data_IF_684598055823
#
_entry.id   IF_684598055823
#
_cell.length_a   1.000
_cell.length_b   1.000
_cell.length_c   1.000
_cell.angle_alpha   90.00
_cell.angle_beta   90.00
_cell.angle_gamma   90.00
#
_symmetry.space_group_name_H-M   'P 1'
#
loop_
_entity.id
_entity.type
_entity.pdbx_description
1 polymer ?
#
# COMPACT_ATOMS: atom_id res chain seq x y z
N UNK A 1 5.60 -11.69 -74.44
CA UNK A 1 6.41 -10.77 -73.10
C UNK A 1 5.18 -11.75 -72.20
N UNK A 2 4.43 -12.17 -71.84
CA UNK A 2 3.66 -12.70 -70.53
C UNK A 2 4.74 -13.53 -69.39
N UNK A 3 5.27 -14.25 -70.04
CA UNK A 3 6.67 -14.84 -69.38
C UNK A 3 7.50 -13.61 -68.05
N UNK A 4 7.89 -12.86 -68.50
CA UNK A 4 8.45 -12.02 -67.23
C UNK A 4 7.36 -11.20 -66.37
N UNK A 5 6.46 -11.24 -66.51
CA UNK A 5 4.86 -10.70 -65.27
C UNK A 5 5.27 -11.94 -64.65
N UNK A 6 5.01 -13.13 -64.60
CA UNK A 6 5.15 -13.93 -63.90
C UNK A 6 6.55 -13.97 -62.97
N UNK A 7 7.57 -13.91 -63.62
CA UNK A 7 9.07 -13.93 -62.86
C UNK A 7 8.53 -12.53 -61.80
N UNK A 8 8.19 -11.16 -62.24
CA UNK A 8 8.44 -10.14 -61.57
C UNK A 8 7.12 -10.11 -60.44
N UNK A 9 6.11 -11.16 -60.26
CA UNK A 9 5.15 -11.03 -59.55
C UNK A 9 5.71 -12.45 -58.52
N UNK A 10 6.88 -12.80 -59.16
CA UNK A 10 6.95 -13.99 -57.77
C UNK A 10 7.99 -13.56 -56.96
N UNK A 11 8.93 -12.50 -57.27
CA UNK A 11 9.86 -11.42 -56.38
C UNK A 11 8.83 -10.46 -55.52
N UNK A 12 7.64 -10.07 -56.02
CA UNK A 12 7.17 -9.44 -55.05
C UNK A 12 6.44 -9.83 -54.16
N UNK A 13 6.04 -11.25 -53.61
CA UNK A 13 6.03 -11.97 -52.47
C UNK A 13 6.74 -11.87 -51.57
N UNK A 14 8.01 -11.94 -51.74
CA UNK A 14 9.32 -12.60 -51.01
C UNK A 14 9.50 -11.04 -50.47
N UNK A 15 9.34 -10.14 -50.85
CA UNK A 15 9.81 -8.86 -50.04
C UNK A 15 8.55 -8.56 -49.18
N UNK A 16 8.10 -9.22 -48.55
CA UNK A 16 6.39 -8.70 -47.52
C UNK A 16 6.79 -9.96 -46.53
N UNK A 17 8.02 -10.44 -45.91
CA UNK A 17 8.35 -10.84 -44.70
C UNK A 17 8.64 -9.93 -44.01
N UNK A 18 7.56 -9.47 -43.01
CA UNK A 18 8.14 -9.07 -41.78
C UNK A 18 8.98 -9.71 -40.93
N UNK A 19 10.11 -9.11 -40.30
CA UNK A 19 11.10 -10.06 -39.65
C UNK A 19 9.95 -9.78 -37.76
N UNK A 20 9.83 -11.28 -37.89
CA UNK A 20 9.53 -11.83 -36.58
C UNK A 20 10.14 -11.59 -35.52
N UNK A 21 9.51 -11.65 -34.16
CA UNK A 21 10.35 -11.26 -33.24
C UNK A 21 11.19 -12.30 -33.08
N UNK A 22 12.18 -12.47 -32.58
CA UNK A 22 13.60 -13.20 -32.23
C UNK A 22 13.19 -13.97 -30.94
N UNK A 23 13.17 -15.70 -31.26
CA UNK A 23 13.20 -16.29 -30.36
C UNK A 23 13.69 -16.34 -29.04
N UNK A 24 14.94 -15.98 -29.13
CA UNK A 24 16.01 -16.03 -28.27
C UNK A 24 15.46 -14.53 -26.97
N UNK A 25 14.58 -14.25 -26.72
CA UNK A 25 13.92 -12.99 -25.97
C UNK A 25 13.07 -13.33 -25.64
N UNK A 26 12.29 -12.32 -24.18
CA UNK A 26 11.60 -13.02 -23.83
C UNK A 26 10.53 -12.14 -24.70
N UNK A 27 9.50 -13.38 -24.87
CA UNK A 27 8.09 -12.48 -25.60
C UNK A 27 7.53 -11.70 -25.24
N UNK A 28 6.84 -10.93 -25.89
CA UNK A 28 6.22 -9.31 -25.89
C UNK A 28 4.72 -9.94 -24.13
N UNK A 29 4.25 -10.78 -24.48
CA UNK A 29 3.37 -10.96 -23.46
C UNK A 29 3.51 -11.45 -21.99
N UNK A 30 5.22 -12.34 -22.08
CA UNK A 30 6.13 -12.76 -20.81
C UNK A 30 6.41 -11.15 -20.24
N UNK A 31 7.35 -10.73 -20.96
CA UNK A 31 7.53 -9.76 -20.99
C UNK A 31 6.50 -8.64 -19.79
N UNK A 32 5.52 -8.27 -20.67
CA UNK A 32 4.34 -7.39 -20.01
C UNK A 32 4.32 -7.69 -18.31
N UNK A 33 3.97 -9.57 -18.33
CA UNK A 33 4.16 -9.65 -16.48
C UNK A 33 5.67 -9.32 -16.07
N UNK A 34 6.17 -10.01 -16.34
CA UNK A 34 7.53 -9.12 -16.06
C UNK A 34 7.59 -8.04 -15.72
N UNK A 35 7.68 -6.67 -16.85
CA UNK A 35 7.49 -5.70 -16.04
C UNK A 35 6.98 -4.64 -15.70
N UNK A 36 5.61 -5.82 -14.95
CA UNK A 36 4.48 -5.65 -14.06
C UNK A 36 5.07 -5.45 -12.73
N UNK A 37 5.57 -6.64 -12.65
CA UNK A 37 6.25 -6.94 -11.18
C UNK A 37 7.17 -6.20 -10.81
N UNK A 38 8.36 -6.22 -12.03
CA UNK A 38 9.87 -5.35 -11.94
C UNK A 38 9.12 -3.88 -10.89
N UNK A 39 7.84 -3.24 -12.04
CA UNK A 39 7.46 -1.83 -11.73
C UNK A 39 6.84 -1.73 -10.46
N UNK A 40 6.10 -2.69 -9.90
CA UNK A 40 5.74 -2.40 -8.33
C UNK A 40 6.56 -2.79 -7.68
N UNK A 41 7.87 -3.91 -8.13
CA UNK A 41 8.81 -3.26 -6.95
C UNK A 41 10.08 -2.02 -7.47
N UNK A 42 9.77 -1.55 -8.10
CA UNK A 42 10.36 -0.39 -8.31
C UNK A 42 9.76 0.38 -7.35
N UNK A 43 8.57 0.58 -7.53
CA UNK A 43 7.71 1.70 -6.77
C UNK A 43 7.30 1.23 -5.20
N UNK A 44 8.36 0.08 -4.57
CA UNK A 44 8.65 -0.27 -3.37
C UNK A 44 9.92 -0.19 -3.03
N UNK A 45 10.63 0.09 -4.06
CA UNK A 45 12.43 0.07 -3.63
C UNK A 45 12.25 1.79 -3.20
N UNK A 46 11.88 2.58 -3.97
CA UNK A 46 11.92 4.00 -4.28
C UNK A 46 11.80 4.58 -2.98
N UNK A 47 10.74 3.91 -2.12
CA UNK A 47 10.26 4.07 -0.54
C UNK A 47 11.32 3.95 0.55
N UNK A 48 12.39 3.07 -0.17
CA UNK A 48 13.69 3.21 1.23
C UNK A 48 14.32 4.29 1.30
N UNK A 49 14.85 4.54 2.24
CA UNK A 49 15.39 5.76 2.25
C UNK A 49 16.81 5.48 2.12
N UNK A 50 17.63 4.65 2.65
CA UNK A 50 19.20 4.29 2.24
C UNK A 50 19.25 3.49 0.84
N UNK A 51 20.17 3.78 0.24
CA UNK A 51 21.14 3.20 -0.60
C UNK A 51 21.64 1.91 -0.93
N UNK A 52 21.85 1.65 0.41
CA UNK A 52 22.67 0.37 0.02
C UNK A 52 21.57 -0.47 0.36
N UNK A 53 20.69 -0.60 1.24
CA UNK A 53 19.45 -1.20 1.67
C UNK A 53 18.38 -1.34 0.03
N UNK A 54 18.25 -0.20 -0.39
CA UNK A 54 17.50 -0.45 -1.62
C UNK A 54 18.03 -0.64 -2.87
N UNK A 55 19.66 -0.95 -2.91
CA UNK A 55 20.03 -1.47 -3.82
C UNK A 55 19.86 -3.59 -3.34
N UNK A 56 20.30 -3.97 -2.19
CA UNK A 56 20.34 -5.09 -1.39
C UNK A 56 19.41 -5.93 -1.84
N UNK A 57 17.57 -4.43 -1.52
CA UNK A 57 16.44 -5.45 -1.65
C UNK A 57 15.92 -5.80 -3.29
N UNK A 58 16.53 -4.31 -4.14
CA UNK A 58 16.38 -4.65 -5.24
C UNK A 58 16.74 -5.92 -5.94
N UNK A 59 17.91 -6.31 -5.65
CA UNK A 59 18.83 -7.47 -6.34
C UNK A 59 18.31 -8.89 -5.93
N UNK A 60 17.64 -8.65 -4.39
CA UNK A 60 16.63 -9.81 -3.76
C UNK A 60 15.48 -10.05 -4.68
N UNK A 61 14.90 -8.88 -5.16
CA UNK A 61 13.50 -9.46 -5.38
C UNK A 61 13.68 -9.37 -6.88
N UNK A 62 14.08 -8.61 -8.08
CA UNK A 62 14.55 -8.96 -9.09
C UNK A 62 15.11 -10.22 -9.36
N UNK A 63 16.02 -10.80 -8.61
CA UNK A 63 16.10 -12.39 -8.68
C UNK A 63 15.19 -13.36 -8.33
N UNK A 64 14.28 -12.97 -7.65
CA UNK A 64 13.09 -13.32 -7.35
C UNK A 64 11.73 -13.70 -8.40
N UNK A 65 11.73 -12.13 -8.97
CA UNK A 65 10.90 -12.35 -10.57
C UNK A 65 11.24 -13.19 -11.76
N UNK A 66 12.86 -12.80 -12.15
CA UNK A 66 13.64 -13.99 -13.09
C UNK A 66 13.40 -15.14 -12.80
N UNK A 67 13.98 -15.58 -11.44
CA UNK A 67 12.97 -17.10 -10.87
C UNK A 67 11.69 -17.32 -11.02
N UNK A 68 10.83 -16.20 -11.16
CA UNK A 68 9.08 -17.00 -11.52
C UNK A 68 9.15 -17.06 -12.42
N UNK A 69 9.74 -16.14 -13.64
CA UNK A 69 9.26 -16.29 -15.14
C UNK A 69 9.91 -17.25 -16.03
N UNK A 70 11.24 -17.84 -15.12
CA UNK A 70 11.88 -18.77 -15.69
C UNK A 70 13.12 -18.31 -16.83
N UNK A 71 13.62 -17.02 -16.27
CA UNK A 71 14.49 -16.04 -16.82
C UNK A 71 15.72 -15.59 -16.17
N UNK A 72 17.06 -14.93 -17.00
CA UNK A 72 17.80 -14.26 -15.82
C UNK A 72 17.92 -12.54 -16.07
N UNK A 73 18.70 -12.20 -16.03
CA UNK A 73 18.98 -10.75 -15.91
C UNK A 73 19.53 -10.63 -17.38
N UNK A 74 20.82 -11.67 -18.05
CA UNK A 74 21.51 -11.44 -19.24
C UNK A 74 20.29 -11.07 -20.46
N UNK A 75 19.41 -12.35 -20.31
CA UNK A 75 18.48 -12.47 -21.13
C UNK A 75 16.79 -11.27 -20.83
N UNK A 76 16.69 -10.56 -20.29
CA UNK A 76 15.82 -9.52 -19.64
C UNK A 76 16.98 -8.44 -20.02
N UNK A 77 18.08 -8.07 -19.52
CA UNK A 77 18.19 -7.12 -20.63
C UNK A 77 18.53 -7.23 -22.02
N UNK A 78 18.95 -8.88 -22.23
CA UNK A 78 18.93 -8.52 -24.26
C UNK A 78 17.59 -8.25 -24.87
N UNK A 79 16.70 -8.93 -24.54
CA UNK A 79 15.32 -8.54 -24.51
C UNK A 79 14.82 -6.88 -24.60
N UNK A 80 14.91 -6.06 -23.42
CA UNK A 80 14.69 -4.93 -23.25
C UNK A 80 15.74 -4.09 -24.10
N UNK A 81 17.00 -4.76 -24.58
CA UNK A 81 18.04 -3.72 -25.77
C UNK A 81 17.08 -3.70 -26.65
N UNK A 82 16.63 -5.06 -27.57
CA UNK A 82 15.80 -5.16 -28.67
C UNK A 82 14.54 -4.22 -28.65
N UNK A 83 13.77 -3.90 -27.84
CA UNK A 83 12.62 -3.48 -27.51
C UNK A 83 12.42 -2.06 -27.54
N UNK A 84 13.86 -1.71 -26.99
CA UNK A 84 14.34 -0.13 -27.06
C UNK A 84 14.45 0.55 -28.45
N UNK A 85 14.59 -0.35 -29.52
CA UNK A 85 14.61 -0.26 -30.83
C UNK A 85 14.05 -0.27 -31.42
N UNK A 86 12.29 -1.30 -30.71
CA UNK A 86 11.34 -1.39 -31.47
C UNK A 86 9.89 -0.78 -30.89
N UNK A 87 10.03 0.65 -31.01
CA UNK A 87 8.75 1.73 -29.70
C UNK A 87 7.72 0.94 -30.19
N UNK A 88 7.23 0.27 -31.38
CA UNK A 88 5.13 0.06 -31.30
C UNK A 88 5.60 -1.33 -30.60
N UNK A 89 6.16 -2.35 -30.49
CA UNK A 89 6.34 -3.65 -29.77
C UNK A 89 6.51 -3.33 -28.30
N UNK A 90 7.40 -2.23 -27.86
CA UNK A 90 7.08 -1.64 -26.53
C UNK A 90 6.01 -0.75 -26.23
N UNK A 91 5.65 -0.17 -27.09
CA UNK A 91 4.26 0.75 -26.87
C UNK A 91 2.84 -0.42 -25.93
N UNK A 92 3.02 -1.60 -27.36
CA UNK A 92 2.04 -2.88 -27.00
C UNK A 92 2.32 -3.40 -25.60
N UNK A 93 3.51 -3.74 -25.21
CA UNK A 93 4.11 -4.28 -23.79
C UNK A 93 3.52 -3.75 -22.99
N UNK A 94 3.84 -2.24 -23.40
CA UNK A 94 2.85 -0.90 -21.75
C UNK A 94 2.13 -0.75 -21.82
N UNK A 95 1.03 -1.01 -22.62
CA UNK A 95 0.10 -1.17 -22.96
C UNK A 95 -1.08 -2.38 -21.46
N UNK A 96 -0.03 -3.38 -22.05
CA UNK A 96 -0.89 -4.49 -20.81
C UNK A 96 -0.21 -4.48 -19.85
N UNK A 97 1.03 -3.77 -19.46
CA UNK A 97 1.75 -3.39 -18.31
C UNK A 97 0.48 -2.92 -17.43
N UNK A 98 0.18 -1.65 -18.03
CA UNK A 98 -0.87 -0.43 -17.48
C UNK A 98 -2.15 -1.47 -17.45
N UNK A 99 -2.89 -2.10 -18.36
CA UNK A 99 -4.18 -2.83 -17.90
C UNK A 99 -3.68 -3.64 -16.67
N UNK A 100 -2.81 -3.89 -16.78
CA UNK A 100 -2.36 -5.25 -15.75
C UNK A 100 -2.17 -3.95 -13.77
N UNK A 101 -1.47 -3.42 -14.20
CA UNK A 101 -1.82 -2.24 -13.46
C UNK A 101 -3.36 -1.47 -12.61
N UNK A 102 -3.88 -1.31 -13.74
CA UNK A 102 -5.30 -0.93 -13.36
C UNK A 102 -6.06 -2.05 -13.01
N UNK A 103 -6.14 -2.90 -13.34
CA UNK A 103 -6.62 -4.08 -12.52
C UNK A 103 -6.63 -4.06 -11.09
N UNK A 104 -5.43 -4.73 -10.65
CA UNK A 104 -5.07 -4.68 -9.79
C UNK A 104 -4.91 -3.34 -8.29
N UNK A 105 -5.17 -2.20 -9.45
CA UNK A 105 -5.28 -1.38 -7.85
C UNK A 105 -6.83 -1.28 -7.87
N UNK A 106 -7.28 -1.52 -9.22
CA UNK A 106 -9.13 -1.32 -9.01
C UNK A 106 -9.69 -2.98 -7.88
N UNK A 107 -8.84 -3.94 -8.13
CA UNK A 107 -9.01 -4.91 -7.17
C UNK A 107 -8.81 -4.05 -5.30
N UNK A 108 -7.70 -3.31 -5.14
CA UNK A 108 -7.29 -3.21 -4.06
C UNK A 108 -8.20 -2.05 -3.25
N UNK A 109 -8.85 -1.23 -3.92
CA UNK A 109 -9.71 0.05 -3.91
C UNK A 109 -11.44 -0.63 -3.21
N UNK A 110 -11.77 -1.41 -4.35
CA UNK A 110 -12.69 -2.24 -4.12
C UNK A 110 -12.67 -2.75 -2.47
N UNK A 111 -11.72 -3.81 -2.38
CA UNK A 111 -11.06 -3.93 -1.41
C UNK A 111 -11.25 -3.20 0.24
N UNK A 112 -10.87 -2.05 -0.10
CA UNK A 112 -10.46 -1.00 0.57
C UNK A 112 -11.86 0.07 1.22
N UNK A 113 -12.63 -0.09 -0.07
CA UNK A 113 -13.77 0.31 0.25
C UNK A 113 -14.84 -0.71 0.85
N UNK A 114 -14.91 -1.81 0.49
CA UNK A 114 -15.45 -2.86 1.72
C UNK A 114 -15.20 -3.08 3.00
N UNK A 115 -14.30 -2.50 3.24
CA UNK A 115 -13.07 -3.08 4.57
C UNK A 115 -14.14 -1.78 5.34
N UNK A 116 -13.81 -0.39 4.40
CA UNK A 116 -14.35 1.11 5.08
C UNK A 116 -16.07 1.45 5.30
N UNK A 117 -16.90 0.22 4.41
CA UNK A 117 -18.22 0.37 4.56
C UNK A 117 -18.44 -0.65 5.62
N UNK A 118 -17.69 -1.72 6.02
CA UNK A 118 -18.07 -2.71 7.22
C UNK A 118 -17.75 -2.15 8.41
N UNK A 119 -16.15 -1.52 8.26
CA UNK A 119 -15.74 -0.26 9.36
C UNK A 119 -17.12 0.68 9.75
N UNK A 120 -17.78 1.18 8.84
CA UNK A 120 -18.59 2.65 9.41
C UNK A 120 -20.31 1.67 9.74
N UNK A 121 -20.48 0.72 9.25
CA UNK A 121 -21.46 -0.12 9.86
C UNK A 121 -21.63 -0.30 11.15
N UNK A 122 -20.09 -1.20 11.84
CA UNK A 122 -20.00 -1.41 12.84
C UNK A 122 -19.91 0.00 13.47
N UNK A 123 -19.50 1.20 13.61
CA UNK A 123 -19.25 1.89 14.23
C UNK A 123 -20.66 2.99 14.66
N UNK A 124 -21.24 3.07 13.10
CA UNK A 124 -22.89 3.35 13.82
C UNK A 124 -23.60 1.88 14.45
N UNK A 125 -23.18 0.82 14.47
CA UNK A 125 -23.81 -0.01 15.44
C UNK A 125 -23.84 0.54 16.96
N UNK A 126 -22.31 1.17 16.85
CA UNK A 126 -22.08 1.37 18.38
C UNK A 126 -22.10 2.30 18.65
N UNK A 127 -22.16 3.21 18.17
CA UNK A 127 -22.89 4.34 18.26
C UNK A 127 -23.77 4.67 18.97
N UNK A 128 -25.20 3.60 18.31
CA UNK A 128 -26.86 3.44 18.28
C UNK A 128 -26.83 2.91 19.88
N UNK A 129 -25.80 1.97 20.02
CA UNK A 129 -25.82 1.00 21.71
C UNK A 129 -25.39 2.14 22.49
N UNK A 130 -24.65 2.92 22.53
CA UNK A 130 -24.14 3.45 23.49
C UNK A 130 -24.58 5.06 23.60
N UNK A 131 -25.76 5.26 22.62
CA UNK A 131 -26.83 6.23 22.50
C UNK A 131 -28.06 5.89 23.49
N UNK A 132 -28.05 4.55 23.65
CA UNK A 132 -29.17 3.84 23.98
C UNK A 132 -28.74 3.78 25.51
N UNK A 133 -27.53 3.42 25.38
CA UNK A 133 -26.80 3.04 27.34
C UNK A 133 -27.09 4.34 28.17
N UNK A 134 -26.64 5.80 27.09
CA UNK A 134 -26.51 7.20 28.05
C UNK A 134 -27.97 7.11 28.26
N UNK A 135 -29.13 7.12 27.41
CA UNK A 135 -30.85 7.31 27.58
C UNK A 135 -30.99 6.54 28.78
N UNK A 136 -30.68 5.47 28.91
CA UNK A 136 -31.04 4.44 30.38
C UNK A 136 -30.37 5.12 31.58
N UNK A 137 -29.47 5.30 31.55
CA UNK A 137 -28.12 6.40 32.51
C UNK A 137 -29.17 7.49 32.97
N UNK A 138 -29.40 8.23 32.38
CA UNK A 138 -30.34 9.16 32.18
C UNK A 138 -31.89 9.52 33.34
N UNK A 139 -32.17 8.17 32.50
CA UNK A 139 -33.88 7.78 33.47
C UNK A 139 -33.18 7.66 35.10
N UNK A 140 -32.09 6.95 35.18
CA UNK A 140 -31.76 6.70 36.80
C UNK A 140 -31.61 8.05 37.31
N UNK A 141 -31.21 8.71 36.87
CA UNK A 141 -30.95 10.16 37.82
C UNK A 141 -32.30 10.60 37.96
N UNK A 142 -33.25 10.01 38.78
CA UNK A 142 -34.66 11.21 38.80
C UNK A 142 -34.73 10.67 40.75
N UNK A 143 -35.21 12.13 40.65
CA UNK A 143 -35.74 12.86 41.78
C UNK A 143 -34.58 13.05 42.90
N UNK A 144 -33.93 12.18 43.99
CA UNK A 144 -33.40 12.79 45.31
C UNK A 144 -32.20 13.81 44.67
N UNK A 145 -31.62 14.21 43.69
CA UNK A 145 -30.07 14.74 43.63
C UNK A 145 -30.01 15.69 43.09
N UNK A 146 -31.14 16.86 42.71
CA UNK A 146 -31.25 17.82 41.81
C UNK A 146 -31.60 18.55 43.40
N UNK A 147 -32.13 18.34 44.30
CA UNK A 147 -32.38 19.50 45.42
C UNK A 147 -30.68 19.47 46.29
N UNK A 148 -30.00 19.09 46.14
CA UNK A 148 -28.17 18.89 46.58
C UNK A 148 -27.80 19.98 45.99
N UNK A 149 -27.93 20.04 44.43
CA UNK A 149 -27.24 21.03 43.45
C UNK A 149 -27.32 22.29 43.58
N UNK A 150 -28.52 22.75 44.11
CA UNK A 150 -29.20 24.02 43.66
C UNK A 150 -28.59 24.96 45.32
N UNK A 151 -27.78 24.35 46.24
CA UNK A 151 -27.24 24.94 47.52
C UNK A 151 -26.11 25.21 47.47
N UNK A 152 -25.60 24.16 46.85
CA UNK A 152 -23.81 24.07 46.69
C UNK A 152 -23.40 25.35 45.29
N UNK A 153 -24.00 25.76 44.48
CA UNK A 153 -23.53 26.59 43.49
C UNK A 153 -23.58 28.06 44.09
N UNK A 154 -24.33 28.38 44.86
CA UNK A 154 -24.20 30.04 45.20
C UNK A 154 -23.53 30.60 46.32
N UNK A 155 -22.41 29.47 46.89
CA UNK A 155 -21.37 29.81 48.16
C UNK A 155 -19.97 29.91 47.48
N UNK A 156 -19.52 29.12 46.13
CA UNK A 156 -18.63 29.18 45.88
C UNK A 156 -18.13 30.42 44.88
N UNK A 157 -18.97 30.86 44.32
CA UNK A 157 -18.75 32.56 42.98
C UNK A 157 -17.86 33.28 43.76
N UNK A 158 -18.32 33.57 45.19
CA UNK A 158 -17.61 34.71 45.95
C UNK A 158 -16.45 34.59 46.58
N UNK A 159 -16.19 33.34 46.49
CA UNK A 159 -14.08 33.06 46.97
C UNK A 159 -13.30 33.10 45.84
N UNK A 160 -13.88 33.30 44.26
CA UNK A 160 -12.46 33.00 43.28
C UNK A 160 -12.44 33.79 42.74
N UNK A 161 -11.84 35.22 43.26
CA UNK A 161 -11.30 36.35 42.58
C UNK A 161 -9.70 36.40 43.06
N UNK A 162 -9.22 35.41 43.65
CA UNK A 162 -7.78 35.83 43.38
C UNK A 162 -6.81 33.97 43.27
N UNK A 163 -6.51 33.25 41.92
CA UNK A 163 -5.74 32.27 41.94
C UNK A 163 -5.63 32.03 40.49
N UNK A 164 -5.62 33.10 39.65
CA UNK A 164 -5.00 32.76 37.76
C UNK A 164 -3.80 33.33 37.40
N UNK A 165 -3.02 32.38 37.71
CA UNK A 165 -1.34 32.37 36.95
C UNK A 165 -0.44 30.70 36.98
N UNK A 166 -1.21 29.73 37.77
CA UNK A 166 0.11 28.56 37.93
C UNK A 166 -0.80 27.39 37.95
N UNK A 167 -1.22 26.95 36.92
CA UNK A 167 -1.64 25.82 36.91
C UNK A 167 -1.88 25.21 35.26
N UNK A 168 -1.05 25.87 34.39
CA UNK A 168 -1.17 25.56 33.22
C UNK A 168 -0.13 24.39 32.29
N UNK A 169 0.74 24.41 33.86
CA UNK A 169 2.60 23.73 33.27
C UNK A 169 2.61 22.34 33.55
N UNK A 170 1.50 21.70 34.02
CA UNK A 170 1.79 20.33 34.85
C UNK A 170 1.14 19.46 34.05
N UNK A 171 0.22 19.79 33.40
CA UNK A 171 -0.93 18.79 32.63
C UNK A 171 -0.53 18.37 31.11
N UNK A 172 0.74 19.51 30.71
CA UNK A 172 1.36 19.52 29.69
C UNK A 172 2.68 18.15 29.57
N UNK A 173 3.19 18.05 30.92
CA UNK A 173 4.26 17.12 31.12
C UNK A 173 3.44 15.68 31.79
N UNK A 174 2.44 15.12 32.27
CA UNK A 174 1.73 14.43 32.64
C UNK A 174 1.05 13.36 31.02
N UNK A 175 0.58 14.35 30.42
CA UNK A 175 0.51 13.81 28.95
C UNK A 175 1.35 13.40 28.58
N UNK A 176 2.92 13.98 27.88
CA UNK A 176 4.26 13.81 27.35
C UNK A 176 4.69 12.03 28.00
N UNK A 177 5.00 12.45 29.49
CA UNK A 177 4.94 11.15 29.87
C UNK A 177 4.04 9.78 29.43
N UNK A 178 2.76 9.64 29.52
CA UNK A 178 2.21 8.64 29.02
C UNK A 178 2.30 8.08 28.14
N UNK A 179 2.44 9.25 26.90
CA UNK A 179 2.45 9.31 25.46
C UNK A 179 3.69 8.52 24.89
N UNK A 180 4.83 8.97 25.92
CA UNK A 180 6.43 8.42 25.75
C UNK A 180 6.43 6.60 26.65
N UNK A 181 5.88 6.61 27.42
CA UNK A 181 5.32 5.17 27.98
C UNK A 181 4.73 4.29 27.14
N UNK A 182 3.19 4.69 26.30
CA UNK A 182 2.81 3.84 25.61
C UNK A 182 3.62 3.72 23.85
N UNK A 183 4.09 4.32 23.87
CA UNK A 183 5.60 4.27 22.21
C UNK A 183 6.40 3.43 22.80
N UNK A 184 7.13 3.24 24.04
CA UNK A 184 8.29 2.38 24.55
C UNK A 184 7.40 0.88 24.30
N UNK A 185 6.86 0.77 25.13
CA UNK A 185 5.53 -0.68 25.14
C UNK A 185 5.23 -0.95 23.68
N UNK A 186 4.79 -0.36 22.77
CA UNK A 186 4.40 -0.63 21.42
C UNK A 186 5.62 -0.81 20.68
N UNK A 187 7.14 0.08 20.71
CA UNK A 187 8.16 -0.61 20.13
C UNK A 187 9.20 -2.03 21.16
N UNK A 188 9.18 -2.19 22.31
CA UNK A 188 9.42 -3.77 22.76
C UNK A 188 8.50 -4.67 21.85
N UNK A 189 6.98 -4.56 22.14
CA UNK A 189 6.01 -5.60 21.60
C UNK A 189 6.81 -5.67 19.68
N UNK A 190 7.08 -4.64 19.38
CA UNK A 190 7.28 -4.98 17.90
C UNK A 190 8.61 -5.81 17.48
N UNK A 191 9.60 -5.57 18.52
CA UNK A 191 11.08 -6.10 18.61
C UNK A 191 11.16 -7.47 18.71
N UNK A 192 9.68 -7.96 19.92
CA UNK A 192 9.56 -9.37 20.64
C UNK A 192 8.94 -9.82 18.78
N UNK A 193 7.69 -9.52 18.39
CA UNK A 193 7.33 -9.84 17.56
C UNK A 193 8.18 -10.11 15.93
N UNK A 194 9.33 -9.61 15.94
CA UNK A 194 10.16 -9.61 15.09
C UNK A 194 11.20 -10.94 14.91
N UNK A 195 11.66 -10.95 16.44
CA UNK A 195 12.79 -12.09 16.85
C UNK A 195 11.48 -13.37 16.91
N UNK A 196 10.68 -12.93 16.72
CA UNK A 196 9.97 -14.40 16.75
C UNK A 196 9.79 -14.87 15.55
N UNK A 197 9.53 -13.93 15.13
CA UNK A 197 9.15 -14.36 12.88
C UNK A 197 10.74 -14.71 12.27
N UNK A 198 12.00 -14.02 13.32
CA UNK A 198 13.63 -14.80 13.01
C UNK A 198 13.64 -16.27 13.07
N UNK A 199 12.70 -16.55 14.07
CA UNK A 199 13.35 -17.96 15.14
C UNK A 199 12.11 -19.07 14.27
N UNK A 200 10.66 -18.68 14.14
CA UNK A 200 9.62 -19.00 12.86
C UNK A 200 10.81 -19.95 11.43
N UNK A 201 11.49 -18.70 11.21
CA UNK A 201 11.65 -18.80 9.40
C UNK A 201 13.28 -19.46 10.02
N UNK A 202 14.12 -19.65 10.77
CA UNK A 202 15.14 -20.82 11.19
C UNK A 202 15.12 -21.84 11.35
N UNK A 203 13.68 -22.39 11.62
CA UNK A 203 13.33 -23.42 11.76
C UNK A 203 12.71 -24.60 10.77
N UNK A 204 12.71 -24.32 9.84
CA UNK A 204 12.36 -24.71 8.63
C UNK A 204 13.14 -24.89 7.51
#
# INVERSE_FOLDING_TARGET
>A
MKNFIYTAFLFLFVAGCKPGIPSDIIQPDKMALVLNDIHIVDAYITTIPYLDSSKKTAAAFYNGIYKRYEIDSALYGKSMAYYSQHPKILDEIYTKVTKGLNKQKGVLVKADSLVNAKAAKILKAKMKVDSAKRADSLKKVTAPQRAKFKADSLKKVLAVKKADSIKKVDSTKKAKAVLRKALRKKRADSIKASALLKKTIKKK
#
